data_IF_000734849165
#
_entry.id   IF_000734849165
#
_cell.length_a   1.000
_cell.length_b   1.000
_cell.length_c   1.000
_cell.angle_alpha   90.00
_cell.angle_beta   90.00
_cell.angle_gamma   90.00
#
_symmetry.space_group_name_H-M   'P 1'
#
loop_
_entity.id
_entity.type
_entity.pdbx_description
1 polymer ?
#
# COMPACT_ATOMS: atom_id res chain seq x y z
N UNK A 1 33.14 26.18 52.04
CA UNK A 1 33.15 26.93 51.16
C UNK A 1 33.56 26.17 49.69
N UNK A 2 34.64 25.25 49.30
CA UNK A 2 35.26 25.20 48.49
C UNK A 2 34.68 23.99 47.73
N UNK A 3 33.72 22.93 48.76
CA UNK A 3 33.18 21.53 48.23
C UNK A 3 31.69 22.21 47.46
N UNK A 4 31.20 23.51 47.89
CA UNK A 4 30.01 23.94 47.51
C UNK A 4 30.18 24.72 45.82
N UNK A 5 31.23 25.80 46.30
CA UNK A 5 31.40 26.52 44.84
C UNK A 5 31.90 25.48 43.34
N UNK A 6 32.37 24.36 43.80
CA UNK A 6 32.89 23.03 42.75
C UNK A 6 31.72 22.53 42.40
N UNK A 7 30.24 22.06 43.25
CA UNK A 7 28.90 21.23 43.03
C UNK A 7 28.19 22.87 42.67
N UNK A 8 28.38 24.07 42.52
CA UNK A 8 27.72 24.63 41.47
C UNK A 8 27.91 24.74 40.31
N UNK A 9 29.79 24.97 39.83
CA UNK A 9 29.87 25.02 38.91
C UNK A 9 29.70 23.80 38.28
N UNK A 10 29.56 22.39 38.56
CA UNK A 10 29.71 21.20 37.94
C UNK A 10 27.81 21.25 37.34
N UNK A 11 26.90 21.85 38.19
CA UNK A 11 25.79 22.15 37.93
C UNK A 11 25.59 23.29 36.79
N UNK A 12 26.20 23.94 36.72
CA UNK A 12 26.32 25.25 35.71
C UNK A 12 27.15 24.46 34.52
N UNK A 13 27.92 23.82 34.89
CA UNK A 13 28.73 22.79 33.14
C UNK A 13 26.98 22.39 32.79
N UNK A 14 26.73 21.33 33.40
CA UNK A 14 25.65 20.58 33.29
C UNK A 14 24.29 20.96 32.34
N UNK A 15 23.97 21.89 33.12
CA UNK A 15 23.30 22.85 32.32
C UNK A 15 23.45 23.74 30.90
N UNK A 16 24.35 23.80 30.67
CA UNK A 16 25.42 24.58 29.38
C UNK A 16 25.19 23.32 28.17
N UNK A 17 25.52 21.84 29.00
CA UNK A 17 25.53 20.92 28.19
C UNK A 17 23.62 20.48 27.59
N UNK A 18 23.21 20.44 28.32
CA UNK A 18 21.93 20.20 28.26
C UNK A 18 21.35 20.93 27.40
N UNK A 19 21.28 22.45 27.02
CA UNK A 19 21.02 23.15 26.26
C UNK A 19 22.15 23.23 24.92
N UNK A 20 22.75 22.96 24.88
CA UNK A 20 23.89 22.71 23.74
C UNK A 20 23.28 21.28 23.48
N UNK A 21 23.10 20.40 23.82
CA UNK A 21 22.21 19.08 23.06
C UNK A 21 20.98 19.27 22.63
N UNK A 22 20.40 20.08 22.90
CA UNK A 22 19.07 20.99 22.70
C UNK A 22 18.77 21.41 21.46
N UNK A 23 19.92 22.79 21.95
CA UNK A 23 20.10 23.19 20.24
C UNK A 23 20.41 22.34 19.02
N UNK A 24 21.47 21.48 19.20
CA UNK A 24 21.83 20.08 17.84
C UNK A 24 20.72 19.80 18.20
N UNK A 25 19.69 19.09 18.56
CA UNK A 25 18.94 18.46 18.14
C UNK A 25 17.71 19.10 17.18
N UNK A 26 17.29 20.70 17.95
CA UNK A 26 16.56 21.31 16.95
C UNK A 26 17.15 21.77 15.61
N UNK A 27 18.60 21.91 15.29
CA UNK A 27 19.17 22.28 14.23
C UNK A 27 19.22 20.97 13.45
N UNK A 28 19.45 19.35 13.85
CA UNK A 28 19.39 18.69 13.11
C UNK A 28 17.73 18.44 13.01
N UNK A 29 17.10 18.42 13.41
CA UNK A 29 15.58 18.25 13.21
C UNK A 29 15.42 19.17 11.76
N UNK A 30 15.94 20.77 11.90
CA UNK A 30 15.56 21.74 10.97
C UNK A 30 15.94 21.34 10.14
N UNK A 31 17.50 20.67 9.75
CA UNK A 31 17.86 20.18 8.91
C UNK A 31 17.20 18.70 7.87
N UNK A 32 16.71 17.93 8.73
CA UNK A 32 15.87 17.30 8.30
C UNK A 32 14.37 17.52 7.50
N UNK A 33 13.73 18.29 8.22
CA UNK A 33 12.72 19.19 7.88
C UNK A 33 12.42 19.95 6.23
N UNK A 34 13.58 20.42 5.90
CA UNK A 34 14.20 21.16 5.08
C UNK A 34 14.15 20.02 3.62
N UNK A 35 14.77 18.69 4.00
CA UNK A 35 15.24 18.33 2.87
C UNK A 35 13.92 17.57 2.37
N UNK A 36 12.63 17.73 2.50
CA UNK A 36 11.42 17.17 1.77
C UNK A 36 10.56 17.56 1.33
N UNK A 37 10.94 19.03 1.25
CA UNK A 37 9.68 19.88 0.18
C UNK A 37 10.45 19.99 -1.26
N UNK A 38 10.26 19.09 -1.74
CA UNK A 38 10.37 19.08 -3.05
C UNK A 38 9.92 20.39 -3.44
N UNK A 39 10.49 21.51 -3.91
CA UNK A 39 10.18 22.67 -4.32
C UNK A 39 9.76 22.41 -5.94
N UNK A 40 7.79 22.31 -5.99
CA UNK A 40 7.49 22.51 -7.19
C UNK A 40 7.06 23.57 -7.92
N UNK A 41 7.85 24.86 -7.91
CA UNK A 41 8.26 25.92 -8.33
C UNK A 41 8.44 25.93 -9.95
N UNK A 42 7.14 25.73 -10.85
CA UNK A 42 7.68 26.16 -12.66
C UNK A 42 6.91 24.42 -12.80
N UNK A 43 6.86 23.67 -11.74
CA UNK A 43 6.56 22.22 -12.25
C UNK A 43 4.88 22.41 -12.31
N UNK A 44 4.48 22.11 -13.63
CA UNK A 44 2.94 21.83 -14.00
C UNK A 44 2.64 20.19 -14.10
N UNK A 45 3.13 18.97 -13.71
CA UNK A 45 2.75 17.77 -13.94
C UNK A 45 4.06 16.86 -12.65
N UNK A 46 3.31 15.96 -12.10
CA UNK A 46 3.76 15.58 -11.19
C UNK A 46 3.84 13.87 -11.53
N UNK A 47 4.85 13.23 -11.33
CA UNK A 47 5.31 11.76 -11.16
C UNK A 47 4.71 11.38 -9.76
N UNK A 48 4.41 10.39 -9.35
CA UNK A 48 4.29 9.63 -8.40
C UNK A 48 4.69 7.82 -8.88
N UNK A 49 5.43 7.38 -7.82
CA UNK A 49 5.49 5.83 -8.09
C UNK A 49 5.06 4.98 -6.74
N UNK A 50 3.80 4.57 -6.92
CA UNK A 50 3.02 3.95 -5.89
C UNK A 50 3.08 2.52 -5.67
N UNK A 51 3.79 2.21 -6.48
CA UNK A 51 4.70 0.19 -6.50
C UNK A 51 6.02 0.94 -5.28
N UNK A 52 6.45 1.86 -5.20
CA UNK A 52 7.10 2.26 -4.38
C UNK A 52 7.09 2.39 -2.87
N UNK A 53 5.67 2.84 -2.49
CA UNK A 53 4.87 2.89 -0.96
C UNK A 53 5.04 1.94 -0.21
N UNK A 54 5.77 1.97 0.93
CA UNK A 54 5.81 0.63 2.06
C UNK A 54 5.10 1.33 2.66
N UNK A 55 4.27 -0.16 3.53
CA UNK A 55 3.66 0.32 4.58
C UNK A 55 4.17 1.26 5.74
N UNK A 56 3.42 1.99 6.69
CA UNK A 56 4.22 2.54 7.66
C UNK A 56 4.71 1.71 8.46
N UNK A 57 4.58 0.54 9.28
CA UNK A 57 5.43 -0.02 10.06
C UNK A 57 6.92 -1.03 9.33
N UNK A 58 6.81 -0.95 7.94
CA UNK A 58 7.74 -1.65 7.37
C UNK A 58 8.54 -0.57 7.55
N UNK A 59 8.52 0.93 7.46
CA UNK A 59 9.80 1.98 8.02
C UNK A 59 10.08 2.10 9.15
N UNK A 60 11.25 1.28 8.72
CA UNK A 60 12.07 0.91 10.21
C UNK A 60 13.39 1.97 10.28
N UNK A 61 13.83 2.75 11.53
CA UNK A 61 14.75 3.67 11.54
C UNK A 61 16.17 3.33 10.97
N UNK A 62 16.49 2.46 10.91
CA UNK A 62 17.20 1.62 9.94
C UNK A 62 17.28 1.16 8.68
N UNK A 63 16.32 1.75 8.04
CA UNK A 63 15.88 1.72 6.42
C UNK A 63 17.13 2.33 6.00
N UNK A 64 17.99 2.08 4.88
CA UNK A 64 18.76 2.80 4.43
C UNK A 64 18.26 3.35 2.87
N UNK A 65 17.15 2.25 2.55
CA UNK A 65 15.91 3.12 1.27
C UNK A 65 15.26 3.47 1.64
N UNK A 66 15.07 5.25 0.74
CA UNK A 66 14.09 6.04 1.36
C UNK A 66 12.64 5.60 0.75
N UNK A 67 12.28 4.38 1.18
CA UNK A 67 10.62 4.43 0.86
C UNK A 67 10.13 5.12 1.16
N UNK A 68 9.23 5.56 0.82
CA UNK A 68 8.57 6.60 0.62
C UNK A 68 7.23 5.57 1.81
N UNK A 69 6.93 6.51 3.27
CA UNK A 69 6.05 6.01 3.83
C UNK A 69 4.62 6.04 2.99
N UNK A 70 3.16 5.07 3.15
CA UNK A 70 2.21 5.47 2.90
C UNK A 70 1.79 6.92 3.35
N UNK A 71 1.62 7.25 4.41
CA UNK A 71 1.48 8.62 5.28
C UNK A 71 2.04 9.67 4.39
N UNK A 72 3.24 9.58 4.08
CA UNK A 72 4.09 10.86 3.76
C UNK A 72 3.36 11.00 2.48
N UNK A 73 3.07 9.77 1.40
CA UNK A 73 2.76 9.92 0.24
C UNK A 73 1.13 10.51 0.23
N UNK A 74 0.19 10.24 0.72
CA UNK A 74 -1.06 10.92 1.17
C UNK A 74 -1.21 11.98 0.93
N UNK A 75 -0.75 12.62 2.32
CA UNK A 75 -0.01 14.12 2.45
C UNK A 75 0.41 14.62 1.10
N UNK A 76 1.21 14.00 0.50
CA UNK A 76 1.95 14.48 -0.57
C UNK A 76 1.01 15.04 -1.47
N UNK A 77 -0.09 13.80 -2.10
CA UNK A 77 -1.21 13.48 -3.07
C UNK A 77 -2.00 14.86 -1.96
N UNK A 78 -2.64 14.96 -1.28
CA UNK A 78 -3.66 15.36 -0.62
C UNK A 78 -2.98 17.35 -0.91
N UNK A 79 -1.82 17.62 -0.45
CA UNK A 79 -1.12 19.04 -1.21
C UNK A 79 -1.32 19.47 -2.75
N UNK A 80 -1.55 17.96 -3.10
CA UNK A 80 -1.22 18.65 -4.23
C UNK A 80 -2.93 19.08 -5.29
N UNK A 81 -4.10 18.82 -4.26
CA UNK A 81 -5.75 18.87 -4.74
C UNK A 81 -5.62 20.54 -4.34
N UNK A 82 -4.70 21.42 -3.43
CA UNK A 82 -5.13 22.59 -3.54
C UNK A 82 -3.96 23.67 -4.58
N UNK A 83 -3.46 22.92 -4.87
CA UNK A 83 -1.89 23.05 -5.50
C UNK A 83 -2.30 23.51 -7.19
N UNK A 84 -3.25 24.88 -7.13
CA UNK A 84 -3.93 24.99 -8.84
C UNK A 84 -2.24 25.46 -9.76
N UNK A 85 -1.14 25.02 -9.59
CA UNK A 85 -0.39 25.27 -10.75
C UNK A 85 0.36 23.73 -11.25
N UNK A 86 -0.05 22.75 -10.51
CA UNK A 86 0.10 21.36 -11.09
C UNK A 86 -1.23 21.42 -11.71
N UNK A 87 -1.50 21.19 -13.16
CA UNK A 87 -2.52 20.76 -14.25
C UNK A 87 -2.65 19.24 -14.36
N UNK A 88 -1.32 18.30 -14.31
CA UNK A 88 -1.25 16.84 -14.41
C UNK A 88 -0.45 15.51 -13.72
N UNK A 89 -1.10 14.78 -12.68
CA UNK A 89 -0.49 13.85 -12.60
C UNK A 89 -0.23 12.52 -12.89
N UNK A 90 0.94 12.22 -12.97
CA UNK A 90 1.56 10.98 -13.65
C UNK A 90 1.12 10.02 -12.71
N UNK A 91 0.98 8.66 -12.78
CA UNK A 91 0.89 7.76 -11.25
C UNK A 91 1.89 6.43 -12.02
N UNK A 92 2.30 5.87 -12.11
CA UNK A 92 3.25 5.31 -12.01
C UNK A 92 2.56 3.55 -11.23
N UNK A 93 2.21 2.95 -11.66
CA UNK A 93 1.54 1.59 -10.69
C UNK A 93 2.04 0.14 -10.89
N UNK A 94 3.40 0.30 -11.37
CA UNK A 94 3.80 -1.07 -11.39
C UNK A 94 4.43 -1.48 -9.73
N UNK A 95 4.09 -2.84 -9.53
CA UNK A 95 4.86 -3.39 -8.11
C UNK A 95 3.61 -2.19 -7.23
N UNK A 96 2.48 -2.50 -7.02
CA UNK A 96 1.58 -1.99 -5.96
C UNK A 96 1.57 -3.22 -4.65
N UNK A 97 2.20 -3.19 -3.76
CA UNK A 97 2.16 -4.02 -2.86
C UNK A 97 1.63 -2.95 -1.56
N UNK A 98 0.24 -2.94 -1.80
CA UNK A 98 -0.30 -1.57 -0.59
C UNK A 98 -1.77 -2.77 -0.03
N UNK A 99 -2.15 -2.76 1.65
CA UNK A 99 -3.46 -2.95 1.98
C UNK A 99 -4.58 -2.34 1.27
N UNK A 100 -5.61 -3.37 0.79
CA UNK A 100 -7.11 -2.92 0.48
C UNK A 100 -7.24 -1.01 1.10
N UNK A 101 -6.91 -1.02 2.45
CA UNK A 101 -6.99 0.15 3.05
C UNK A 101 -6.80 1.29 2.33
N UNK A 102 -5.29 0.99 2.34
CA UNK A 102 -4.23 1.95 1.67
C UNK A 102 -5.07 2.16 0.23
N UNK A 103 -5.64 1.34 -0.67
CA UNK A 103 -6.19 1.82 -1.69
C UNK A 103 -7.14 2.50 -1.53
N UNK A 104 -8.35 1.99 -0.77
CA UNK A 104 -9.20 2.85 -0.48
C UNK A 104 -9.08 4.79 0.02
N UNK A 105 -8.42 4.56 0.71
CA UNK A 105 -7.64 6.09 1.05
C UNK A 105 -7.07 6.44 -0.14
N UNK A 106 -6.21 6.22 -1.41
CA UNK A 106 -5.83 6.68 -2.74
C UNK A 106 -7.31 7.00 -3.60
N UNK A 107 -7.88 6.25 -3.34
CA UNK A 107 -9.37 6.14 -4.16
C UNK A 107 -9.47 7.55 -3.66
N UNK A 108 -9.95 8.21 -2.59
CA UNK A 108 -10.94 8.92 -2.29
C UNK A 108 -10.12 10.42 -2.32
N UNK A 109 -8.46 10.02 -2.20
CA UNK A 109 -7.95 11.75 -2.68
C UNK A 109 -7.73 11.95 -3.98
N UNK A 110 -8.06 10.44 -5.22
CA UNK A 110 -8.03 10.72 -6.41
C UNK A 110 -9.29 11.18 -7.37
N UNK A 111 -10.44 11.09 -6.50
CA UNK A 111 -11.96 11.50 -6.89
C UNK A 111 -11.64 13.16 -6.62
N UNK A 112 -10.75 13.63 -5.44
CA UNK A 112 -10.98 15.07 -5.17
C UNK A 112 -9.73 15.58 -6.32
N UNK A 113 -8.61 14.85 -6.52
CA UNK A 113 -7.50 15.47 -7.60
C UNK A 113 -8.12 15.53 -9.36
N UNK A 114 -9.09 14.58 -10.00
CA UNK A 114 -9.68 14.36 -10.77
C UNK A 114 -10.73 15.37 -10.89
N UNK A 115 -10.94 16.61 -10.26
CA UNK A 115 -12.20 17.34 -10.34
C UNK A 115 -11.39 18.27 -11.36
N UNK A 116 -10.02 18.59 -11.07
CA UNK A 116 -9.13 19.98 -11.55
C UNK A 116 -8.04 19.88 -12.26
N UNK A 117 -7.50 18.03 -12.44
CA UNK A 117 -6.39 17.83 -13.08
C UNK A 117 -6.35 16.64 -13.81
N UNK A 118 -5.36 16.43 -14.85
CA UNK A 118 -5.63 15.11 -15.71
C UNK A 118 -4.61 14.08 -14.81
N UNK A 119 -5.47 13.00 -14.52
CA UNK A 119 -4.57 12.07 -13.71
C UNK A 119 -4.43 10.77 -14.75
N UNK A 120 -2.53 10.43 -14.80
CA UNK A 120 -2.64 9.11 -16.10
C UNK A 120 -1.70 8.72 -15.36
N UNK A 121 -2.15 7.13 -15.80
CA UNK A 121 -1.97 5.96 -14.86
C UNK A 121 -0.78 5.48 -16.07
N UNK A 122 0.18 5.44 -15.25
CA UNK A 122 1.27 4.07 -16.70
C UNK A 122 1.59 2.83 -15.78
N UNK A 123 1.85 2.04 -16.28
CA UNK A 123 2.16 0.41 -15.58
C UNK A 123 3.00 -0.25 -16.93
N UNK A 124 3.58 -1.42 -16.97
CA UNK A 124 3.95 -2.37 -17.23
C UNK A 124 3.37 -3.55 -17.21
N UNK A 125 2.68 -3.74 -15.78
CA UNK A 125 2.31 -5.19 -15.68
C UNK A 125 0.95 -4.77 -14.73
N UNK A 126 -0.20 -5.27 -14.74
CA UNK A 126 -1.34 -4.72 -14.26
C UNK A 126 -1.69 -6.16 -13.59
N UNK A 127 -2.54 -5.97 -12.14
CA UNK A 127 -2.78 -6.90 -11.56
C UNK A 127 -4.23 -6.71 -10.72
N UNK A 128 -4.54 -7.13 -10.27
CA UNK A 128 -6.10 -6.86 -9.82
C UNK A 128 -5.77 -5.36 -8.64
N UNK A 129 -4.99 -5.20 -8.16
CA UNK A 129 -4.97 -4.41 -7.33
C UNK A 129 -4.28 -2.97 -8.18
N UNK A 130 -2.98 -3.20 -9.02
CA UNK A 130 -3.08 -1.97 -9.44
C UNK A 130 -3.56 -1.56 -10.92
N UNK A 131 -4.74 -2.51 -10.85
CA UNK A 131 -5.49 -1.70 -12.13
C UNK A 131 -6.65 -0.83 -11.67
N UNK A 132 -6.88 -1.38 -10.09
CA UNK A 132 -7.59 -0.76 -9.51
C UNK A 132 -7.57 0.88 -9.57
N UNK A 133 -6.05 0.91 -9.13
CA UNK A 133 -5.67 2.11 -8.98
C UNK A 133 -5.56 2.82 -10.26
N UNK A 134 -5.31 2.65 -11.36
CA UNK A 134 -5.68 2.52 -12.93
C UNK A 134 -6.33 3.26 -13.38
N UNK A 135 -7.92 2.34 -12.76
CA UNK A 135 -9.05 2.86 -13.32
C UNK A 135 -9.65 4.20 -12.71
N UNK A 136 -8.34 4.84 -11.57
CA UNK A 136 -9.15 6.27 -11.02
C UNK A 136 -8.44 7.66 -12.34
N UNK A 137 -7.47 6.66 -12.36
CA UNK A 137 -6.74 7.71 -13.91
C UNK A 137 -8.00 8.35 -14.64
N UNK A 138 -7.87 9.50 -15.74
CA UNK A 138 -8.91 9.30 -16.84
C UNK A 138 -8.05 9.07 -18.43
N UNK A 139 -6.55 8.70 -17.78
CA UNK A 139 -6.54 7.51 -18.86
C UNK A 139 -4.98 6.81 -18.37
N UNK A 140 -5.35 5.53 -19.15
CA UNK A 140 -4.62 4.02 -18.82
C UNK A 140 -3.31 3.94 -20.03
N UNK A 141 -2.21 4.00 -19.37
CA UNK A 141 -1.39 3.56 -20.30
C UNK A 141 -0.14 2.64 -19.92
N UNK A 142 -0.27 1.15 -20.75
CA UNK A 142 0.42 0.51 -20.84
C UNK A 142 1.91 0.46 -21.85
N UNK A 143 3.01 0.31 -21.08
CA UNK A 143 4.05 -0.12 -22.12
C UNK A 143 4.29 -0.70 -22.89
N UNK A 144 4.45 -0.98 -23.97
CA UNK A 144 4.80 -2.14 -25.14
C UNK A 144 6.01 -2.58 -25.01
N UNK A 145 6.41 -3.69 -24.16
CA UNK A 145 7.28 -4.06 -23.76
C UNK A 145 6.90 -5.54 -23.71
N UNK A 146 7.93 -6.60 -24.12
CA UNK A 146 7.63 -8.23 -23.70
C UNK A 146 7.17 -8.51 -22.92
N UNK A 147 7.03 -7.60 -21.63
CA UNK A 147 6.92 -8.30 -19.87
C UNK A 147 6.14 -7.43 -20.00
N UNK A 148 5.12 -6.77 -21.00
CA UNK A 148 4.03 -5.85 -20.43
C UNK A 148 2.52 -7.17 -20.56
N UNK A 149 2.20 -6.86 -19.05
CA UNK A 149 1.14 -8.38 -19.44
C UNK A 149 -0.41 -7.66 -18.30
N UNK A 150 -1.37 -8.15 -18.43
CA UNK A 150 -2.61 -7.80 -17.68
C UNK A 150 -2.30 -9.39 -16.76
N UNK A 151 -2.37 -9.30 -15.67
CA UNK A 151 -2.31 -10.64 -14.30
C UNK A 151 -3.20 -10.19 -13.66
N UNK A 152 -4.72 -10.71 -14.30
CA UNK A 152 -5.51 -11.03 -13.71
C UNK A 152 -6.12 -12.01 -13.09
N UNK A 153 -5.73 -12.95 -12.15
CA UNK A 153 -5.93 -14.35 -11.65
C UNK A 153 -7.07 -14.38 -10.47
N UNK A 154 -7.45 -13.55 -10.11
CA UNK A 154 -8.59 -13.76 -9.11
C UNK A 154 -8.07 -13.71 -7.44
N UNK A 155 -8.54 -13.95 -6.90
CA UNK A 155 -8.43 -13.96 -5.50
C UNK A 155 -7.98 -15.33 -4.72
N UNK A 156 -7.08 -15.84 -4.27
CA UNK A 156 -6.33 -17.12 -3.94
C UNK A 156 -6.41 -16.86 -2.18
N UNK A 157 -6.74 -17.77 -1.80
CA UNK A 157 -6.16 -17.86 -0.37
C UNK A 157 -5.71 -19.01 0.12
N UNK A 158 -4.38 -19.28 0.45
CA UNK A 158 -3.78 -20.29 1.22
C UNK A 158 -2.96 -20.38 2.39
N UNK A 159 -3.59 -21.97 2.96
CA UNK A 159 -3.02 -21.55 4.84
C UNK A 159 -2.37 -23.18 4.74
N UNK A 160 -1.27 -23.13 5.66
CA UNK A 160 -0.46 -24.44 5.87
C UNK A 160 -1.50 -24.65 7.50
N UNK A 161 -1.49 -26.14 7.30
CA UNK A 161 -2.23 -26.94 8.31
C UNK A 161 -0.71 -27.37 8.96
N UNK A 162 -0.86 -27.29 10.52
CA UNK A 162 0.34 -28.07 11.45
C UNK A 162 -0.30 -29.34 12.22
N UNK A 163 -1.06 -29.19 12.39
CA UNK A 163 -2.22 -31.25 12.83
C UNK A 163 -0.92 -32.26 13.19
N UNK A 164 -0.57 -32.25 11.80
CA UNK A 164 -0.19 -33.60 11.68
C UNK A 164 1.18 -33.38 12.27
N UNK A 165 2.00 -32.34 11.94
CA UNK A 165 3.25 -32.37 12.26
C UNK A 165 3.52 -32.11 13.79
N UNK A 166 2.37 -31.62 14.46
CA UNK A 166 2.42 -31.37 15.70
C UNK A 166 2.27 -32.46 16.28
N UNK A 167 1.28 -33.30 16.12
CA UNK A 167 1.02 -34.96 16.33
C UNK A 167 2.25 -35.58 16.37
N UNK A 168 3.53 -35.42 15.20
CA UNK A 168 4.11 -36.24 15.33
C UNK A 168 5.17 -35.92 16.52
N UNK A 169 5.56 -34.75 16.75
CA UNK A 169 6.59 -34.23 17.79
C UNK A 169 5.70 -34.34 19.13
N UNK A 170 4.75 -35.14 19.51
CA UNK A 170 3.71 -35.71 20.57
C UNK A 170 2.81 -34.13 20.64
N UNK A 171 2.44 -33.39 20.36
CA UNK A 171 1.78 -32.24 20.88
C UNK A 171 0.49 -32.01 20.35
N UNK A 172 -0.92 -31.61 21.30
CA UNK A 172 -1.56 -31.70 21.16
C UNK A 172 -2.33 -30.32 21.09
N UNK A 173 -2.85 -30.17 20.26
CA UNK A 173 -3.83 -28.87 20.60
C UNK A 173 -5.32 -28.72 20.25
N UNK A 174 -5.71 -28.03 21.63
CA UNK A 174 -7.38 -28.13 21.55
C UNK A 174 -7.70 -26.31 21.49
N UNK A 175 -8.62 -26.45 20.43
CA UNK A 175 -9.09 -24.66 20.58
C UNK A 175 -10.13 -24.83 21.23
N UNK A 176 -10.70 -23.81 21.97
CA UNK A 176 -11.99 -23.39 22.32
C UNK A 176 -12.28 -21.67 21.75
N UNK A 177 -13.71 -22.04 21.39
CA UNK A 177 -13.91 -21.25 20.33
C UNK A 177 -15.46 -21.03 20.47
N UNK A 178 -16.58 -20.26 20.71
CA UNK A 178 -17.94 -20.38 21.23
C UNK A 178 -18.58 -19.88 19.18
N UNK A 179 -19.20 -20.41 18.47
CA UNK A 179 -19.72 -20.57 17.31
C UNK A 179 -18.53 -21.25 16.29
N UNK A 180 -19.60 -21.73 15.21
CA UNK A 180 -18.94 -22.44 14.39
C UNK A 180 -18.06 -21.52 13.35
N UNK A 181 -18.46 -20.22 13.00
CA UNK A 181 -17.26 -19.03 12.45
C UNK A 181 -15.99 -18.75 13.24
N UNK A 182 -15.38 -19.37 14.46
CA UNK A 182 -14.80 -18.64 14.94
C UNK A 182 -13.32 -19.91 14.81
N UNK A 183 -12.80 -19.27 13.06
CA UNK A 183 -11.82 -20.84 13.11
C UNK A 183 -10.83 -19.88 13.00
N UNK A 184 -10.19 -19.67 13.53
CA UNK A 184 -9.04 -18.92 13.53
C UNK A 184 -7.49 -19.67 14.31
N UNK A 185 -7.85 -20.65 14.95
CA UNK A 185 -7.40 -21.89 15.48
C UNK A 185 -6.94 -23.11 14.57
N UNK A 186 -7.83 -23.20 13.64
CA UNK A 186 -7.64 -24.42 12.88
C UNK A 186 -6.97 -24.78 11.97
N UNK A 187 -6.12 -24.43 11.33
CA UNK A 187 -4.21 -24.56 11.03
C UNK A 187 -3.80 -25.35 11.84
N UNK A 188 -3.66 -25.33 13.65
CA UNK A 188 -3.19 -25.85 14.34
C UNK A 188 -4.26 -27.11 14.51
N UNK A 189 -5.17 -27.30 14.86
CA UNK A 189 -6.29 -28.40 15.25
C UNK A 189 -6.96 -29.47 14.06
N UNK A 190 -6.56 -28.62 12.95
CA UNK A 190 -7.46 -29.76 11.89
C UNK A 190 -6.58 -30.00 10.49
N UNK A 191 -6.33 -30.59 10.16
CA UNK A 191 -5.65 -31.18 8.98
C UNK A 191 -5.79 -30.83 7.57
N UNK A 192 -7.17 -30.08 7.49
CA UNK A 192 -7.37 -28.94 6.15
C UNK A 192 -8.83 -28.31 6.91
N UNK A 193 -8.70 -27.28 5.99
CA UNK A 193 -9.97 -26.30 6.16
C UNK A 193 -11.48 -26.75 6.33
N UNK A 194 -12.12 -26.58 7.39
CA UNK A 194 -13.69 -26.63 7.70
C UNK A 194 -14.21 -26.13 6.52
N UNK A 195 -15.56 -26.84 6.27
CA UNK A 195 -17.00 -25.86 5.20
C UNK A 195 -17.10 -24.48 5.65
N UNK A 196 -16.95 -24.74 6.96
CA UNK A 196 -17.83 -22.75 7.89
C UNK A 196 -16.86 -21.76 6.98
N UNK A 197 -15.75 -22.33 7.75
CA UNK A 197 -14.43 -21.78 7.10
C UNK A 197 -13.96 -21.50 5.38
N UNK A 198 -14.37 -22.78 4.18
CA UNK A 198 -14.35 -22.08 3.40
C UNK A 198 -15.49 -21.37 3.11
N UNK A 199 -16.88 -21.75 3.57
CA UNK A 199 -17.91 -20.72 3.00
C UNK A 199 -17.41 -19.27 3.33
N UNK A 200 -17.13 -18.91 4.79
CA UNK A 200 -16.52 -17.60 4.77
C UNK A 200 -15.47 -16.80 4.00
N UNK A 201 -14.47 -17.51 3.84
CA UNK A 201 -13.39 -17.46 2.88
C UNK A 201 -13.94 -16.87 1.09
N UNK A 202 -14.70 -18.05 0.90
CA UNK A 202 -15.70 -17.90 -0.27
C UNK A 202 -16.44 -16.61 -0.32
N UNK A 203 -17.19 -16.36 0.63
CA UNK A 203 -17.95 -14.94 0.94
C UNK A 203 -17.71 -14.21 0.54
N UNK A 204 -16.28 -13.45 1.46
CA UNK A 204 -15.39 -12.51 1.09
C UNK A 204 -14.36 -12.31 -0.28
N UNK A 205 -14.18 -13.91 -0.79
CA UNK A 205 -13.54 -13.72 -2.58
C UNK A 205 -14.37 -12.90 -3.71
N UNK A 206 -15.56 -13.68 -2.99
CA UNK A 206 -16.52 -13.35 -3.99
C UNK A 206 -17.07 -11.97 -3.93
N UNK A 207 -17.03 -11.55 -2.85
CA UNK A 207 -17.19 -10.25 -2.47
C UNK A 207 -16.05 -9.14 -3.49
N UNK A 208 -15.10 -9.39 -3.24
CA UNK A 208 -13.77 -8.57 -4.00
C UNK A 208 -13.48 -9.02 -5.66
N UNK A 209 -14.10 -10.35 -5.79
CA UNK A 209 -14.15 -10.16 -7.27
C UNK A 209 -15.63 -9.39 -7.81
N UNK A 210 -16.65 -9.03 -7.07
CA UNK A 210 -17.54 -8.07 -7.89
C UNK A 210 -17.38 -7.37 -7.82
N UNK A 211 -16.68 -6.71 -6.69
CA UNK A 211 -16.09 -5.17 -6.24
C UNK A 211 -15.33 -4.66 -7.74
N UNK A 212 -14.25 -5.75 -8.10
CA UNK A 212 -13.43 -5.46 -8.55
C UNK A 212 -14.19 -5.50 -10.26
N UNK A 213 -14.58 -6.38 -10.70
CA UNK A 213 -15.60 -6.39 -11.72
C UNK A 213 -16.45 -5.15 -11.88
N UNK A 214 -17.08 -4.86 -10.83
CA UNK A 214 -18.23 -3.85 -11.27
C UNK A 214 -17.51 -2.36 -11.12
N UNK A 215 -16.44 -2.10 -10.76
CA UNK A 215 -15.35 -0.89 -10.76
C UNK A 215 -15.10 -0.60 -12.48
N UNK A 216 -14.59 -2.43 -12.81
CA UNK A 216 -13.94 -2.70 -14.35
C UNK A 216 -15.48 -1.76 -15.47
N UNK A 217 -16.34 -2.47 -14.68
CA UNK A 217 -17.71 -2.48 -15.88
C UNK A 217 -17.69 -0.93 -15.93
N UNK A 218 -18.08 -0.03 -14.86
CA UNK A 218 -18.31 1.19 -14.52
C UNK A 218 -17.63 2.09 -15.11
N UNK A 219 -16.18 1.85 -14.92
CA UNK A 219 -15.04 2.95 -15.65
C UNK A 219 -14.91 2.57 -17.08
N UNK A 220 -14.50 0.90 -17.62
CA UNK A 220 -14.32 0.84 -18.86
C UNK A 220 -15.59 0.61 -19.61
N UNK A 221 -16.62 -0.09 -19.17
CA UNK A 221 -17.96 -0.06 -19.82
C UNK A 221 -17.87 -1.82 -20.64
N UNK A 222 -17.29 -2.04 -19.64
CA UNK A 222 -16.76 -3.75 -20.51
C UNK A 222 -16.88 -4.83 -19.44
N UNK A 223 -17.18 -5.85 -19.59
CA UNK A 223 -17.04 -6.93 -18.48
C UNK A 223 -16.37 -8.20 -19.06
N UNK A 224 -15.61 -8.26 -17.95
CA UNK A 224 -14.40 -9.10 -18.26
C UNK A 224 -14.66 -10.09 -17.41
N UNK A 225 -15.96 -10.37 -16.83
CA UNK A 225 -15.94 -11.74 -16.01
C UNK A 225 -14.98 -13.23 -16.42
N UNK A 226 -15.76 -13.95 -17.75
CA UNK A 226 -15.66 -14.84 -18.26
C UNK A 226 -13.97 -14.88 -19.08
N UNK A 227 -13.44 -13.80 -19.42
CA UNK A 227 -12.12 -13.87 -19.30
C UNK A 227 -11.49 -14.03 -18.03
N UNK A 228 -11.57 -13.42 -17.53
CA UNK A 228 -10.89 -13.86 -16.03
C UNK A 228 -11.09 -15.42 -15.69
N UNK A 229 -12.55 -15.65 -15.08
CA UNK A 229 -12.62 -17.32 -14.91
C UNK A 229 -11.91 -18.17 -16.13
N UNK A 230 -11.99 -17.74 -17.00
CA UNK A 230 -11.09 -18.72 -18.25
C UNK A 230 -9.48 -18.96 -18.19
N UNK A 231 -8.92 -17.58 -17.53
CA UNK A 231 -7.43 -17.72 -17.97
C UNK A 231 -7.14 -16.80 -18.42
N UNK A 232 -8.02 -16.66 -20.01
CA UNK A 232 -7.58 -16.26 -21.37
C UNK A 232 -6.91 -14.79 -20.99
N UNK A 233 -7.45 -13.80 -20.32
CA UNK A 233 -7.21 -12.66 -20.55
C UNK A 233 -5.54 -12.45 -20.44
N UNK A 234 -4.66 -14.02 -20.00
CA UNK A 234 -3.23 -13.53 -19.87
C UNK A 234 -2.91 -13.52 -21.36
N UNK A 235 -3.92 -14.33 -22.18
CA UNK A 235 -3.20 -14.52 -23.53
C UNK A 235 -3.74 -13.59 -24.82
N UNK A 236 -4.70 -12.49 -24.45
CA UNK A 236 -5.53 -11.64 -25.36
C UNK A 236 -5.80 -10.52 -25.52
N UNK A 237 -5.51 -9.87 -23.81
CA UNK A 237 -5.70 -8.26 -24.09
C UNK A 237 -4.68 -7.03 -24.19
N UNK A 238 -3.58 -7.58 -25.19
CA UNK A 238 -2.66 -6.55 -25.65
C UNK A 238 -3.94 -5.98 -26.71
N UNK A 239 -4.48 -6.75 -27.20
CA UNK A 239 -5.26 -6.22 -28.64
C UNK A 239 -6.55 -5.62 -28.38
N UNK A 240 -7.01 -5.49 -27.02
CA UNK A 240 -8.46 -5.18 -27.12
C UNK A 240 -8.81 -3.81 -25.63
N UNK A 241 -7.77 -3.41 -24.81
CA UNK A 241 -7.63 -2.58 -23.99
C UNK A 241 -7.37 -1.18 -24.75
N UNK A 242 -6.24 -0.88 -25.80
CA UNK A 242 -6.45 0.19 -26.51
C UNK A 242 -7.49 0.90 -27.41
N UNK A 243 -8.61 0.59 -26.87
CA UNK A 243 -9.97 1.42 -27.28
C UNK A 243 -10.15 2.42 -26.41
#
# INVERSE_FOLDING_TARGET
>A
MVILYALLQAVIISIVIIIAICILILLVKRKFKNKDVISLKGVKTVVFNIGELVEDYMVSAVSINKALSHDVTLKALENLVDDKKIEKIIIDVDEVDLSRVHIEEIKEIFKKLSVDKEIIAIGTTFDEYSYQIALLADKIYMLNTKQSCLYFRGYEYKEPYFKNVLATLGVTVNTLHIGDYKVAGESFSHDKMTEEKKESLMNIKETLFQNFINLVKEKRKIDITNEILSGDLIKNMVAHLWL
#
